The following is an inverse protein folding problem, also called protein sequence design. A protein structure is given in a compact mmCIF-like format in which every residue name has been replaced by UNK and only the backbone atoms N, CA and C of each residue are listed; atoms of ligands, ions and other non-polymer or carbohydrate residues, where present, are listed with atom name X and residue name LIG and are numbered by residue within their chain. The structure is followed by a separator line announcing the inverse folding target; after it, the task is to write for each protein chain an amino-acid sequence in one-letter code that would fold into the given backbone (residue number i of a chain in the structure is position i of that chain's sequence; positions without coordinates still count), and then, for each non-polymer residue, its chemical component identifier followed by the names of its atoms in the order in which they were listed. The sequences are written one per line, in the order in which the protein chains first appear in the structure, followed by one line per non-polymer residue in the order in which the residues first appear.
data_IF_946749473111
#
_entry.id   IF_946749473111
#
_cell.length_a   1.000
_cell.length_b   1.000
_cell.length_c   1.000
_cell.angle_alpha   90.00
_cell.angle_beta   90.00
_cell.angle_gamma   90.00
#
_symmetry.space_group_name_H-M   'P 1'
#
loop_
_entity.id
_entity.type
_entity.pdbx_description
1 polymer ?
#
# COMPACT_ATOMS: atom_id res chain seq x y z
N UNK A 1 12.99 11.26 -12.05
CA UNK A 1 13.74 12.24 -11.57
C UNK A 1 12.12 12.51 -11.12
N UNK A 2 11.92 13.02 -10.10
CA UNK A 2 10.68 13.28 -8.89
C UNK A 2 10.39 14.60 -9.45
N UNK A 3 9.22 15.35 -10.03
CA UNK A 3 9.69 16.72 -9.84
C UNK A 3 9.24 17.35 -8.38
N UNK A 4 9.95 18.59 -8.27
CA UNK A 4 9.52 19.68 -6.79
C UNK A 4 8.11 19.39 -6.91
N UNK A 5 7.04 19.38 -7.42
CA UNK A 5 5.82 19.48 -7.38
C UNK A 5 5.52 18.33 -6.71
N UNK A 6 5.78 17.66 -7.47
CA UNK A 6 5.48 15.95 -6.69
C UNK A 6 5.85 15.76 -5.34
N UNK A 7 7.60 15.82 -5.42
CA UNK A 7 7.68 15.77 -4.14
C UNK A 7 7.17 16.81 -2.80
N UNK A 8 6.86 17.99 -3.20
CA UNK A 8 5.94 19.20 -2.05
C UNK A 8 4.71 18.28 -1.64
N UNK A 9 3.50 17.84 -3.21
CA UNK A 9 2.47 16.57 -2.87
C UNK A 9 2.77 15.51 -2.08
N UNK A 10 3.36 14.81 -2.54
CA UNK A 10 3.83 13.51 -1.41
C UNK A 10 3.99 13.93 -0.01
N UNK A 11 5.05 14.69 0.17
CA UNK A 11 5.22 16.11 1.41
C UNK A 11 3.93 16.01 2.03
N UNK A 12 2.86 16.81 1.60
CA UNK A 12 1.94 17.42 2.03
C UNK A 12 0.76 15.91 2.55
N UNK A 13 0.88 14.89 1.94
CA UNK A 13 -0.44 14.03 1.85
C UNK A 13 -0.15 13.00 2.80
N UNK A 14 1.47 13.06 2.92
CA UNK A 14 2.17 12.55 4.14
C UNK A 14 1.92 12.86 5.87
N UNK A 15 1.98 14.32 5.67
CA UNK A 15 1.90 15.05 6.71
C UNK A 15 -0.04 15.29 7.11
N UNK A 16 -1.16 15.31 6.19
CA UNK A 16 -1.92 15.09 5.78
C UNK A 16 -2.37 13.94 6.98
N UNK A 17 -2.18 12.99 6.03
CA UNK A 17 -2.45 11.57 6.48
C UNK A 17 -2.17 11.58 7.89
N UNK A 18 -0.94 11.52 8.73
CA UNK A 18 -0.37 11.58 9.95
C UNK A 18 -0.91 12.23 10.69
N UNK A 19 -1.75 13.16 10.91
CA UNK A 19 -2.45 14.00 11.37
C UNK A 19 -3.40 14.22 11.55
N UNK A 20 -4.22 12.87 11.00
CA UNK A 20 -5.55 12.29 11.15
C UNK A 20 -6.61 12.35 10.06
N UNK A 21 -6.01 13.34 9.08
CA UNK A 21 -6.80 14.35 8.00
C UNK A 21 -7.35 12.65 7.01
N UNK A 22 -7.46 12.96 5.95
CA UNK A 22 -8.11 11.99 4.74
C UNK A 22 -6.78 12.19 3.80
N UNK A 23 -6.93 11.38 2.92
CA UNK A 23 -5.98 11.34 1.49
C UNK A 23 -4.94 10.04 1.60
N UNK A 24 -5.37 8.88 2.56
CA UNK A 24 -4.51 7.93 2.52
C UNK A 24 -4.69 6.70 1.33
N UNK A 25 -5.26 6.60 0.34
CA UNK A 25 -5.26 6.40 -0.62
C UNK A 25 -4.60 7.09 -2.30
N UNK A 26 -4.48 8.09 -1.77
CA UNK A 26 -4.18 9.17 -3.19
C UNK A 26 -2.67 9.10 -2.46
N UNK A 27 -2.30 9.43 -1.25
CA UNK A 27 -0.87 9.19 -0.58
C UNK A 27 -0.59 7.76 -1.06
N UNK A 28 -0.75 7.02 -1.00
CA UNK A 28 -0.32 5.34 -2.04
C UNK A 28 -0.10 5.41 -3.21
N UNK A 29 -1.07 6.01 -3.65
CA UNK A 29 -0.89 6.26 -4.90
C UNK A 29 -0.13 6.74 -5.82
N UNK A 30 0.23 7.97 -5.38
CA UNK A 30 1.22 8.57 -5.31
C UNK A 30 2.65 8.29 -5.38
N UNK A 31 2.85 7.65 -4.07
CA UNK A 31 4.32 6.83 -4.03
C UNK A 31 4.18 5.68 -4.92
N UNK A 32 3.48 4.64 -4.84
CA UNK A 32 3.46 3.96 -6.00
C UNK A 32 3.86 4.61 -7.29
N UNK A 33 2.57 5.52 -7.90
CA UNK A 33 3.14 6.15 -9.36
C UNK A 33 4.79 6.57 -9.75
N UNK A 34 5.15 7.24 -8.36
CA UNK A 34 6.58 7.80 -7.94
C UNK A 34 7.73 7.01 -7.74
N UNK A 35 7.43 5.62 -7.62
CA UNK A 35 7.92 4.42 -7.15
C UNK A 35 9.22 4.82 -5.81
N UNK A 36 8.20 6.01 -4.95
CA UNK A 36 9.56 5.60 -3.80
C UNK A 36 9.35 4.65 -2.70
N UNK A 37 10.44 4.80 -2.01
CA UNK A 37 10.80 3.95 -0.25
C UNK A 37 10.33 4.42 0.48
N UNK A 38 9.08 4.51 0.77
CA UNK A 38 8.02 5.14 2.16
C UNK A 38 7.39 4.13 2.67
N UNK A 39 8.22 2.47 2.69
CA UNK A 39 8.10 1.55 2.84
C UNK A 39 7.37 1.14 4.73
N UNK A 40 7.17 2.26 5.79
CA UNK A 40 6.74 2.51 6.87
C UNK A 40 6.06 2.78 6.94
N UNK A 41 5.48 4.35 6.12
CA UNK A 41 4.36 4.97 5.74
C UNK A 41 3.48 4.12 4.84
N UNK A 42 3.82 3.52 3.74
CA UNK A 42 3.20 2.27 2.78
C UNK A 42 2.46 1.07 3.61
N UNK A 43 2.89 0.47 4.66
CA UNK A 43 2.93 -0.22 6.02
C UNK A 43 1.73 0.39 6.74
N UNK A 44 1.78 1.24 6.89
CA UNK A 44 1.08 2.10 8.39
C UNK A 44 -0.30 2.42 7.32
N UNK A 45 -0.22 3.00 6.82
CA UNK A 45 -1.73 3.35 5.96
C UNK A 45 -2.61 2.69 5.29
N UNK A 46 -1.47 1.42 4.61
CA UNK A 46 -1.88 0.68 3.77
C UNK A 46 -3.01 -0.59 4.91
N UNK A 47 -2.20 -0.84 6.19
CA UNK A 47 -2.51 -1.38 7.06
C UNK A 47 -4.04 -0.99 7.90
N UNK A 48 -4.19 0.08 7.67
CA UNK A 48 -4.76 1.14 8.35
C UNK A 48 -6.74 1.02 7.47
N UNK A 49 -6.16 1.36 5.72
CA UNK A 49 -7.17 1.12 4.87
C UNK A 49 -7.51 -0.50 5.09
N UNK A 50 -6.87 -1.11 4.63
CA UNK A 50 -7.25 -2.63 5.15
C UNK A 50 -8.17 -3.53 6.20
N UNK A 51 -7.33 -2.63 7.17
CA UNK A 51 -8.73 -2.90 8.33
C UNK A 51 -9.62 -2.90 8.82
N UNK A 52 -10.37 -1.57 7.76
CA UNK A 52 -11.24 -0.92 7.79
C UNK A 52 -12.38 -1.76 6.17
N UNK A 53 -13.33 -2.24 6.70
CA UNK A 53 -13.91 -2.83 5.99
C UNK A 53 -14.51 -2.05 5.01
N UNK A 54 -15.09 -0.56 5.66
CA UNK A 54 -15.60 -0.06 4.54
C UNK A 54 -14.60 0.66 3.60
N UNK A 55 -13.70 1.30 4.21
CA UNK A 55 -12.83 1.83 3.51
C UNK A 55 -11.79 0.65 2.44
N UNK A 56 -11.61 -0.35 2.79
CA UNK A 56 -11.39 -1.35 1.90
C UNK A 56 -12.20 -1.98 1.11
N UNK A 57 -13.91 -2.04 0.84
CA UNK A 57 -14.42 -2.40 0.24
C UNK A 57 -14.49 -1.22 -0.86
N UNK A 58 -14.83 -0.08 -0.40
CA UNK A 58 -14.50 1.07 -1.02
C UNK A 58 -13.65 1.63 -2.57
N UNK A 59 -12.57 0.49 -2.50
CA UNK A 59 -11.42 0.89 -3.16
C UNK A 59 -11.98 -0.28 -4.89
N UNK A 60 -12.67 -0.98 -4.14
CA UNK A 60 -13.22 -1.99 -5.50
C UNK A 60 -12.14 -2.84 -6.00
N UNK A 61 -11.76 -2.86 -6.99
CA UNK A 61 -10.68 -3.42 -7.81
C UNK A 61 -9.41 -2.86 -7.40
N UNK A 62 -9.22 -2.11 -6.83
CA UNK A 62 -7.73 -1.69 -6.53
C UNK A 62 -7.19 -1.72 -4.52
N UNK A 63 -8.35 -2.71 -4.46
CA UNK A 63 -8.14 -3.87 -2.69
C UNK A 63 -6.62 -4.11 -3.16
N UNK A 64 -6.76 -4.81 -4.14
CA UNK A 64 -6.13 -5.65 -4.36
C UNK A 64 -4.33 -5.08 -4.76
N UNK A 65 -4.75 -4.33 -5.45
CA UNK A 65 -3.10 -3.52 -5.41
C UNK A 65 -2.85 -2.69 -4.73
N UNK A 66 -4.09 -2.58 -3.06
CA UNK A 66 -3.48 -2.45 -2.50
C UNK A 66 -2.65 -3.33 -1.52
N UNK A 67 -3.11 -4.41 -1.46
CA UNK A 67 -2.90 -5.96 -0.71
C UNK A 67 -1.40 -6.20 -1.12
N UNK A 68 -0.88 -5.94 -2.51
CA UNK A 68 0.44 -6.69 -3.11
C UNK A 68 1.26 -5.31 -2.20
N UNK A 69 0.32 -4.15 -2.83
CA UNK A 69 1.83 -2.51 -2.38
C UNK A 69 2.13 -2.93 -0.44
N UNK A 70 1.18 -3.16 -0.10
CA UNK A 70 1.58 -3.82 1.51
C UNK A 70 2.12 -4.62 1.87
N UNK A 71 2.06 -6.09 0.79
CA UNK A 71 2.58 -7.10 1.40
C UNK A 71 4.20 -6.53 1.16
N UNK A 72 4.73 -6.08 -0.03
CA UNK A 72 5.91 -5.59 -0.13
C UNK A 72 6.54 -4.83 0.83
N UNK A 73 5.87 -3.61 1.57
CA UNK A 73 6.12 -2.54 2.69
C UNK A 73 6.61 -3.38 3.47
N UNK A 74 5.45 -4.48 3.69
CA UNK A 74 5.66 -5.20 5.21
C UNK A 74 7.31 -6.73 4.64
N UNK A 75 7.42 -7.25 3.64
CA UNK A 75 8.67 -7.09 3.04
C UNK A 75 9.61 -6.34 4.04
N UNK A 76 9.87 -5.65 2.81
CA UNK A 76 10.87 -4.33 3.47
C UNK A 76 10.85 -3.64 4.55
N UNK A 77 10.00 -3.68 5.41
CA UNK A 77 9.88 -3.56 6.73
C UNK A 77 10.38 -4.68 7.67
N UNK A 78 11.15 -5.99 7.08
CA UNK A 78 10.81 -6.89 7.99
C UNK A 78 10.08 -7.70 8.83
N UNK A 79 8.79 -7.29 8.64
CA UNK A 79 7.28 -7.71 8.76
C UNK A 79 6.70 -8.87 8.14
N UNK A 80 7.73 -9.86 7.95
CA UNK A 80 7.27 -11.51 7.22
C UNK A 80 5.99 -11.91 7.56
N UNK A 81 5.63 -12.02 9.26
CA UNK A 81 4.21 -12.25 9.86
C UNK A 81 3.41 -11.84 9.18
N UNK A 82 2.98 -10.41 8.53
CA UNK A 82 2.22 -9.45 8.04
C UNK A 82 2.06 -9.52 6.40
N UNK A 83 3.47 -10.13 5.83
CA UNK A 83 3.58 -9.85 4.14
C UNK A 83 2.88 -11.30 4.42
N UNK A 84 2.91 -12.41 5.09
CA UNK A 84 2.38 -13.74 4.74
C UNK A 84 1.39 -13.53 4.35
N UNK A 85 0.21 -12.78 5.22
CA UNK A 85 -1.33 -13.06 5.71
C UNK A 85 -1.68 -12.16 4.13
N UNK A 86 -0.62 -11.51 4.12
CA UNK A 86 -1.51 -10.04 2.68
C UNK A 86 -1.20 -11.23 1.43
N UNK A 87 0.44 -12.05 1.46
CA UNK A 87 0.40 -12.70 -0.12
C UNK A 87 -0.82 -14.03 0.08
N UNK A 88 -1.19 -14.21 1.19
CA UNK A 88 -2.20 -15.84 1.21
C UNK A 88 -3.44 -14.81 0.60
N UNK A 89 -3.60 -13.59 0.81
CA UNK A 89 -5.07 -13.16 1.24
C UNK A 89 -5.30 -13.15 -1.05
N UNK A 90 -4.27 -12.85 -1.39
CA UNK A 90 -3.70 -12.65 -3.11
C UNK A 90 -3.81 -13.82 -3.70
N UNK A 91 -3.17 -15.09 -3.12
CA UNK A 91 -3.27 -16.25 -3.55
C UNK A 91 -4.51 -16.75 -3.55
N UNK A 92 -5.14 -16.75 -2.31
CA UNK A 92 -6.83 -17.37 -2.43
C UNK A 92 -7.51 -16.23 -3.50
N UNK A 93 -7.02 -15.22 -4.26
CA UNK A 93 -8.36 -14.09 -4.97
C UNK A 93 -7.65 -14.83 -6.24
N UNK A 94 -6.46 -14.69 -6.46
CA UNK A 94 -5.80 -15.16 -7.98
C UNK A 94 -5.00 -15.79 -7.58
N UNK A 95 -5.53 -17.70 -7.56
CA UNK A 95 -4.96 -18.86 -7.58
C UNK A 95 -4.19 -18.96 -9.03
N UNK A 96 -2.55 -19.27 -9.09
CA UNK A 96 -2.23 -19.71 -10.00
C UNK A 96 -1.16 -18.37 -10.84
N UNK A 97 -1.87 -17.14 -10.25
CA UNK A 97 -1.27 -15.76 -11.02
C UNK A 97 0.36 -16.10 -10.70
N UNK A 98 1.02 -15.74 -11.61
CA UNK A 98 1.95 -15.55 -12.21
C UNK A 98 3.15 -14.56 -11.05
N UNK A 99 2.44 -13.24 -10.85
CA UNK A 99 2.78 -11.99 -10.43
C UNK A 99 2.79 -11.97 -8.74
N UNK A 100 1.44 -13.17 -8.34
CA UNK A 100 1.57 -13.56 -7.02
C UNK A 100 2.40 -14.52 -6.72
N UNK A 101 3.22 -15.07 -7.36
CA UNK A 101 4.12 -16.41 -7.63
C UNK A 101 5.36 -15.62 -7.16
N UNK A 102 5.91 -14.39 -7.90
CA UNK A 102 6.65 -13.55 -7.58
C UNK A 102 7.10 -13.50 -6.33
N UNK A 103 6.14 -13.82 -5.25
CA UNK A 103 6.53 -13.59 -3.38
C UNK A 103 7.20 -14.70 -3.06
N UNK A 104 7.11 -15.72 -3.79
CA UNK A 104 7.65 -17.04 -3.24
C UNK A 104 8.74 -17.22 -3.04
#
# INVERSE_FOLDING_TARGET
MVSKTEEEQVNRLENQVDNGGGGAWEYLCLVRKLKLRRSDKVLKYGFSILNDSKKRSALGPEEWTLYEQVAIAAMDCQRLDLAKEYIKNLQKKFPGSKRVGEFN
#
